data_IF_558077065796
#
_entry.id   IF_558077065796
#
_cell.length_a   1.000
_cell.length_b   1.000
_cell.length_c   1.000
_cell.angle_alpha   90.00
_cell.angle_beta   90.00
_cell.angle_gamma   90.00
#
_symmetry.space_group_name_H-M   'P 1'
#
loop_
_entity.id
_entity.type
_entity.pdbx_description
1 polymer ?
#
# COMPACT_ATOMS: atom_id res chain seq x y z
N UNK A 1 52.25 -20.70 0.14
CA UNK A 1 50.82 -19.41 0.62
C UNK A 1 51.38 -18.40 1.72
N UNK A 2 51.01 -17.57 1.33
CA UNK A 2 51.76 -16.38 2.00
C UNK A 2 50.52 -16.17 2.68
N UNK A 3 50.68 -15.32 3.99
CA UNK A 3 49.57 -15.08 4.72
C UNK A 3 48.77 -14.00 4.07
N UNK A 4 48.94 -13.10 3.13
CA UNK A 4 48.28 -12.28 2.75
C UNK A 4 47.39 -13.00 1.57
N UNK A 5 47.39 -14.03 1.38
CA UNK A 5 46.69 -14.98 0.46
C UNK A 5 45.14 -15.14 1.40
N UNK A 6 45.76 -15.75 2.66
CA UNK A 6 44.98 -16.38 3.34
C UNK A 6 43.68 -14.95 4.33
N UNK A 7 44.48 -13.94 4.43
CA UNK A 7 43.61 -12.68 5.05
C UNK A 7 42.60 -12.03 4.29
N UNK A 8 43.12 -12.00 2.72
CA UNK A 8 42.36 -10.53 1.83
C UNK A 8 41.08 -11.21 1.71
N UNK A 9 39.79 -12.44 2.17
CA UNK A 9 38.79 -12.60 1.95
C UNK A 9 38.05 -12.12 3.23
N UNK A 10 39.08 -12.13 4.38
CA UNK A 10 38.86 -11.73 5.90
C UNK A 10 38.55 -10.14 5.80
N UNK A 11 39.33 -8.99 4.79
CA UNK A 11 39.47 -7.75 5.25
C UNK A 11 38.60 -7.56 3.72
N UNK A 12 37.80 -8.01 2.81
CA UNK A 12 36.78 -7.39 1.61
C UNK A 12 35.85 -7.62 2.89
N UNK A 13 35.21 -9.14 3.18
CA UNK A 13 34.45 -9.14 4.26
C UNK A 13 33.90 -7.72 5.07
N UNK A 14 34.73 -7.51 5.67
CA UNK A 14 35.12 -6.32 6.53
C UNK A 14 34.92 -4.99 6.10
N UNK A 15 35.41 -4.67 5.40
CA UNK A 15 35.41 -3.31 4.19
C UNK A 15 33.54 -3.62 3.48
N UNK A 16 33.08 -5.03 3.46
CA UNK A 16 31.78 -4.68 2.87
C UNK A 16 30.79 -4.38 3.96
N UNK A 17 31.01 -5.30 5.21
CA UNK A 17 30.24 -5.29 6.28
C UNK A 17 30.37 -3.09 6.54
N UNK A 18 31.50 -2.63 7.09
CA UNK A 18 31.75 -1.30 6.82
C UNK A 18 31.26 -0.59 6.63
N UNK A 19 31.13 -0.60 5.12
CA UNK A 19 30.28 0.10 3.82
C UNK A 19 29.04 -0.06 4.09
N UNK A 20 28.17 -1.02 4.84
CA UNK A 20 26.78 -1.88 5.02
C UNK A 20 26.28 -0.64 6.22
N UNK A 21 27.21 -0.56 7.09
CA UNK A 21 27.04 0.16 8.32
C UNK A 21 27.04 1.60 8.25
N UNK A 22 28.04 2.09 7.60
CA UNK A 22 27.74 3.16 7.18
C UNK A 22 26.88 3.62 6.53
N UNK A 23 26.32 2.87 5.13
CA UNK A 23 24.52 2.96 5.05
C UNK A 23 23.84 3.01 5.65
N UNK A 24 23.65 2.33 6.88
CA UNK A 24 22.61 2.03 7.97
C UNK A 24 22.86 3.27 8.38
N UNK A 25 24.06 3.66 8.96
CA UNK A 25 24.50 4.96 9.62
C UNK A 25 23.69 6.12 9.53
N UNK A 26 23.92 6.23 8.13
CA UNK A 26 23.21 7.63 7.47
C UNK A 26 21.99 7.64 7.29
N UNK A 27 20.75 6.85 7.22
CA UNK A 27 19.99 6.29 7.35
C UNK A 27 19.07 6.79 8.97
N UNK A 28 20.29 6.04 9.96
CA UNK A 28 19.31 6.20 11.36
C UNK A 28 20.37 7.74 11.95
N UNK A 29 21.09 8.24 11.46
CA UNK A 29 22.15 9.29 12.05
C UNK A 29 21.34 10.62 11.84
N UNK A 30 21.72 10.87 13.52
CA UNK A 30 21.08 12.47 13.32
C UNK A 30 21.93 13.49 13.15
N UNK A 31 22.57 13.76 11.88
CA UNK A 31 23.34 14.62 11.82
C UNK A 31 22.94 14.81 10.49
N UNK A 32 22.62 16.75 10.84
CA UNK A 32 21.32 17.06 9.74
C UNK A 32 21.96 16.97 8.37
N UNK A 33 21.03 17.20 7.29
CA UNK A 33 21.14 17.76 6.11
C UNK A 33 20.45 19.20 6.53
N UNK A 34 20.84 20.26 6.04
CA UNK A 34 20.00 21.96 6.46
C UNK A 34 18.94 21.91 5.69
N UNK A 35 18.35 21.25 4.72
CA UNK A 35 17.06 21.23 4.13
C UNK A 35 16.30 19.84 4.24
N UNK A 36 15.07 19.89 4.72
CA UNK A 36 13.92 19.21 5.07
C UNK A 36 12.49 20.09 6.01
N UNK A 37 11.53 20.13 4.96
CA UNK A 37 10.32 20.52 5.42
C UNK A 37 9.89 20.26 6.58
N UNK A 38 9.98 21.84 7.22
CA UNK A 38 9.67 21.64 8.49
C UNK A 38 8.32 21.42 9.09
N UNK A 39 7.78 20.42 9.75
CA UNK A 39 6.63 20.45 10.72
C UNK A 39 7.58 21.26 11.87
N UNK A 40 6.93 21.85 12.69
CA UNK A 40 7.08 22.98 13.64
C UNK A 40 7.21 21.92 14.80
N UNK A 41 8.16 21.74 15.36
CA UNK A 41 8.15 21.45 16.92
C UNK A 41 8.59 22.11 18.33
N UNK A 42 7.69 22.22 18.92
CA UNK A 42 7.89 22.93 20.41
C UNK A 42 8.13 21.88 20.87
N UNK A 43 9.23 20.98 21.28
CA UNK A 43 9.46 19.54 22.19
C UNK A 43 11.00 19.36 22.15
N UNK A 44 11.90 19.61 20.88
CA UNK A 44 13.54 19.06 21.15
C UNK A 44 13.60 18.15 20.79
N UNK A 45 12.48 17.13 20.56
CA UNK A 45 13.28 15.41 19.73
C UNK A 45 13.12 15.10 18.82
N UNK A 46 13.65 15.37 17.50
CA UNK A 46 13.38 15.23 16.13
C UNK A 46 13.37 13.54 15.65
N UNK A 47 12.32 13.37 15.67
CA UNK A 47 11.85 11.82 14.68
C UNK A 47 12.45 11.96 13.57
N UNK A 48 12.75 10.80 12.57
CA UNK A 48 13.25 10.64 11.59
C UNK A 48 12.10 9.50 11.04
N UNK A 49 11.37 9.70 10.23
CA UNK A 49 10.60 9.05 9.31
C UNK A 49 11.46 8.95 8.24
N UNK A 50 11.72 7.35 7.98
CA UNK A 50 11.90 6.87 6.73
C UNK A 50 11.56 6.98 5.61
N UNK A 51 9.91 6.56 5.36
CA UNK A 51 8.83 6.60 4.83
C UNK A 51 7.58 6.19 5.21
N UNK A 52 6.75 6.68 4.85
CA UNK A 52 4.93 6.87 5.65
C UNK A 52 4.44 8.13 5.61
N UNK A 53 3.25 8.17 5.74
CA UNK A 53 2.22 9.70 6.25
C UNK A 53 2.76 9.71 7.63
N UNK A 54 2.99 8.87 8.57
CA UNK A 54 3.20 9.30 9.91
C UNK A 54 4.01 10.47 10.40
N UNK A 55 3.37 11.01 11.12
CA UNK A 55 3.82 11.99 12.29
C UNK A 55 4.45 12.03 13.43
N UNK A 56 4.99 12.94 13.86
CA UNK A 56 5.98 12.92 14.91
C UNK A 56 4.89 12.24 16.08
N UNK A 57 3.71 12.78 16.20
CA UNK A 57 2.75 12.70 17.23
C UNK A 57 2.33 11.03 17.33
N UNK A 58 2.55 10.52 16.05
CA UNK A 58 1.96 9.32 16.00
C UNK A 58 2.75 8.20 16.37
N UNK A 59 4.31 8.51 16.09
CA UNK A 59 5.79 8.05 16.64
C UNK A 59 5.42 7.81 17.91
N UNK A 60 5.74 8.97 18.87
CA UNK A 60 5.73 8.81 20.21
C UNK A 60 4.15 7.70 20.57
N UNK A 61 2.98 7.63 19.95
CA UNK A 61 2.38 7.53 20.53
C UNK A 61 2.61 5.84 20.42
N UNK A 62 3.03 5.65 19.35
CA UNK A 62 3.31 3.96 19.20
C UNK A 62 5.22 3.48 20.33
N UNK A 63 5.91 4.36 20.21
CA UNK A 63 7.01 4.42 21.53
C UNK A 63 6.54 3.96 22.59
N UNK A 64 5.42 4.63 22.95
CA UNK A 64 4.69 4.73 24.18
C UNK A 64 3.87 3.75 24.43
N UNK A 65 3.41 2.90 23.17
CA UNK A 65 2.53 1.52 22.97
C UNK A 65 3.17 0.67 23.71
N UNK A 66 4.96 0.74 23.04
CA UNK A 66 5.66 -0.43 23.01
C UNK A 66 6.01 -0.42 24.02
N UNK A 67 6.54 0.65 25.08
CA UNK A 67 6.84 0.71 26.42
C UNK A 67 5.71 0.25 27.45
N UNK A 68 4.80 0.31 27.24
CA UNK A 68 3.36 0.06 28.16
C UNK A 68 3.24 -1.27 27.85
N UNK A 69 3.64 -2.18 26.67
CA UNK A 69 3.80 -3.14 26.34
C UNK A 69 4.70 -4.06 27.11
N UNK A 70 5.75 -3.63 27.58
CA UNK A 70 6.80 -4.38 28.56
C UNK A 70 6.91 -4.41 29.79
N UNK A 71 5.77 -3.15 30.58
CA UNK A 71 5.56 -2.82 31.90
C UNK A 71 4.51 -3.99 32.68
N UNK A 72 3.47 -3.95 31.41
CA UNK A 72 2.30 -4.37 32.06
C UNK A 72 1.16 -5.14 30.96
N UNK A 73 0.39 -5.95 31.47
CA UNK A 73 -0.67 -6.82 30.78
C UNK A 73 -2.07 -6.09 30.47
N UNK A 74 -2.21 -5.33 31.85
CA UNK A 74 -3.24 -4.27 32.29
C UNK A 74 -3.28 -3.13 30.76
N UNK A 75 -2.26 -2.19 30.57
CA UNK A 75 -2.23 -1.38 29.64
C UNK A 75 -2.61 -2.22 28.02
N UNK A 76 -1.98 -3.49 27.65
CA UNK A 76 -2.18 -3.65 26.44
C UNK A 76 -3.83 -4.06 26.22
N UNK A 77 -4.52 -3.92 27.41
CA UNK A 77 -6.13 -3.82 27.18
C UNK A 77 -6.51 -2.84 26.48
N UNK A 78 -5.80 -1.37 26.95
CA UNK A 78 -6.03 -0.16 26.45
C UNK A 78 -5.33 0.65 24.95
N UNK A 79 -4.34 -0.29 24.97
CA UNK A 79 -3.85 -0.31 23.36
C UNK A 79 -4.75 -0.75 22.69
N UNK A 80 -5.26 -1.90 22.60
CA UNK A 80 -6.29 -2.80 22.03
C UNK A 80 -7.65 -1.94 21.88
N UNK A 81 -7.85 -0.78 22.74
CA UNK A 81 -9.04 -0.37 22.58
C UNK A 81 -8.57 0.99 22.14
N UNK A 82 -7.31 1.33 21.37
CA UNK A 82 -7.05 2.23 20.65
C UNK A 82 -6.38 1.68 18.88
N UNK A 83 -6.72 0.44 19.15
CA UNK A 83 -6.86 -0.79 17.59
C UNK A 83 -5.08 -0.36 17.72
N UNK A 84 -4.05 -0.34 18.60
CA UNK A 84 -3.10 -0.58 18.59
C UNK A 84 -2.47 -2.05 18.96
N UNK A 85 -2.36 -2.76 18.15
CA UNK A 85 -2.00 -4.30 18.51
C UNK A 85 -0.47 -4.37 18.17
N UNK A 86 0.01 -5.09 19.33
CA UNK A 86 1.75 -5.22 19.31
C UNK A 86 2.29 -6.43 19.44
N UNK A 87 2.88 -6.79 18.93
CA UNK A 87 2.98 -8.42 18.31
C UNK A 87 4.49 -8.41 19.49
N UNK A 88 3.77 -9.16 20.37
CA UNK A 88 4.95 -9.38 21.80
C UNK A 88 5.94 -10.56 21.68
N UNK A 89 5.71 -11.77 21.03
CA UNK A 89 6.89 -12.22 19.69
C UNK A 89 7.86 -11.65 19.35
N UNK A 90 7.54 -10.41 18.73
CA UNK A 90 8.82 -9.39 18.27
C UNK A 90 9.27 -8.52 19.50
N UNK A 91 8.62 -8.46 20.72
CA UNK A 91 9.64 -7.79 21.19
C UNK A 91 10.26 -9.29 22.41
N UNK A 92 9.96 -10.05 22.52
CA UNK A 92 10.67 -11.05 22.87
C UNK A 92 12.07 -11.84 22.15
N UNK A 93 11.79 -11.74 21.10
CA UNK A 93 12.84 -11.87 19.73
C UNK A 93 13.88 -10.52 19.49
N UNK A 94 13.24 -9.64 19.49
CA UNK A 94 14.29 -8.20 19.92
C UNK A 94 15.62 -8.68 21.15
N UNK A 95 15.05 -8.67 22.79
CA UNK A 95 15.31 -8.81 23.68
C UNK A 95 16.71 -10.28 23.47
N UNK A 96 15.92 -11.36 22.75
CA UNK A 96 16.72 -12.51 22.37
C UNK A 96 17.90 -12.70 21.24
N UNK A 97 17.45 -11.42 20.61
CA UNK A 97 18.55 -11.10 19.26
C UNK A 97 19.85 -9.71 19.71
N UNK A 98 19.49 -9.18 20.90
CA UNK A 98 20.50 -8.21 21.38
C UNK A 98 21.40 -8.92 22.40
N UNK A 99 20.47 -10.26 22.56
CA UNK A 99 21.75 -10.69 24.05
C UNK A 99 22.36 -12.01 23.25
N UNK A 100 22.26 -12.41 21.53
CA UNK A 100 22.75 -13.42 20.58
C UNK A 100 23.87 -12.27 20.66
N UNK A 101 23.98 -11.13 20.29
CA UNK A 101 24.85 -10.34 19.82
C UNK A 101 25.81 -9.73 20.92
N UNK A 102 25.63 -9.42 22.17
CA UNK A 102 26.26 -9.66 23.36
C UNK A 102 26.92 -10.49 23.37
N UNK A 103 26.41 -11.88 23.23
CA UNK A 103 27.28 -13.55 23.21
C UNK A 103 28.58 -13.13 22.37
N UNK A 104 28.02 -13.01 21.15
CA UNK A 104 28.82 -12.94 19.77
C UNK A 104 30.39 -11.91 19.96
N UNK A 105 29.83 -10.79 20.57
CA UNK A 105 30.68 -9.97 20.77
C UNK A 105 31.91 -10.46 21.73
N UNK A 106 31.68 -11.14 22.95
CA UNK A 106 32.25 -11.77 23.74
C UNK A 106 33.15 -12.55 23.27
N UNK A 107 32.45 -13.81 22.25
CA UNK A 107 32.95 -14.93 21.92
C UNK A 107 34.05 -14.33 21.08
N UNK A 108 33.80 -13.51 19.74
CA UNK A 108 34.78 -12.64 19.53
C UNK A 108 36.16 -12.26 20.29
N UNK A 109 35.54 -11.43 20.93
CA UNK A 109 36.86 -10.74 21.87
C UNK A 109 37.36 -12.05 22.46
N UNK A 110 37.05 -13.02 23.20
CA UNK A 110 37.86 -13.97 23.39
C UNK A 110 38.35 -14.71 22.86
N UNK A 111 37.96 -15.12 21.35
CA UNK A 111 38.61 -15.95 20.32
C UNK A 111 39.83 -15.00 20.14
N UNK A 112 39.74 -13.17 19.76
CA UNK A 112 40.97 -12.25 19.41
C UNK A 112 42.22 -12.54 20.33
N UNK A 113 41.86 -12.31 21.69
CA UNK A 113 42.96 -12.31 22.81
C UNK A 113 43.53 -13.86 22.81
N UNK A 114 42.71 -15.01 22.69
CA UNK A 114 43.59 -16.29 22.62
C UNK A 114 44.55 -16.16 21.39
N UNK A 115 44.34 -15.54 20.27
CA UNK A 115 44.90 -15.80 18.87
C UNK A 115 46.39 -15.08 19.54
N UNK A 116 46.11 -13.57 19.82
CA UNK A 116 47.46 -13.22 20.85
C UNK A 116 48.25 -14.13 21.67
N UNK A 117 47.88 -15.33 21.97
CA UNK A 117 48.52 -15.81 23.09
C UNK A 117 48.89 -16.73 22.10
N UNK A 118 48.32 -17.68 20.98
CA UNK A 118 48.97 -18.53 20.21
C UNK A 118 50.19 -17.79 19.40
N UNK A 119 49.91 -17.13 18.95
CA UNK A 119 51.27 -15.56 18.02
C UNK A 119 52.32 -15.61 19.51
N UNK A 120 52.15 -15.90 20.68
CA UNK A 120 53.15 -15.46 21.54
C UNK A 120 53.98 -17.55 21.34
N UNK A 121 53.28 -18.29 22.08
CA UNK A 121 53.44 -19.04 21.60
C UNK A 121 54.04 -20.37 20.44
N UNK A 122 53.90 -19.53 18.91
CA UNK A 122 54.28 -19.96 18.11
C UNK A 122 55.77 -19.46 18.14
N UNK A 123 56.53 -18.55 18.87
CA UNK A 123 57.80 -18.01 18.94
C UNK A 123 58.31 -18.82 19.23
N UNK A 124 58.25 -20.12 20.10
CA UNK A 124 59.24 -20.78 21.16
C UNK A 124 59.05 -22.54 21.20
N UNK A 125 58.32 -23.02 19.79
CA UNK A 125 58.52 -23.97 19.65
C UNK A 125 58.18 -24.64 17.63
N UNK A 126 58.79 -25.94 17.52
CA UNK A 126 58.92 -26.41 16.24
C UNK A 126 57.69 -27.36 15.50
N UNK A 127 56.49 -27.30 16.30
CA UNK A 127 55.26 -27.89 15.68
C UNK A 127 54.21 -26.91 15.28
N UNK A 128 55.10 -26.54 13.83
CA UNK A 128 54.34 -25.25 13.23
C UNK A 128 52.71 -25.84 12.45
N UNK A 129 52.71 -27.74 12.10
CA UNK A 129 51.30 -27.83 11.53
C UNK A 129 50.55 -27.57 12.54
N UNK A 130 50.24 -28.01 14.03
CA UNK A 130 49.38 -27.96 14.88
C UNK A 130 49.02 -26.50 14.93
N UNK A 131 50.36 -25.50 15.08
CA UNK A 131 49.61 -24.31 15.09
C UNK A 131 49.03 -23.76 13.66
N UNK A 132 49.42 -23.72 12.65
CA UNK A 132 48.87 -23.71 11.74
C UNK A 132 47.17 -24.15 11.37
N UNK A 133 46.69 -25.32 12.12
CA UNK A 133 45.39 -25.58 11.91
C UNK A 133 44.82 -25.11 13.06
N UNK A 134 45.83 -25.01 14.22
CA UNK A 134 44.87 -23.43 15.16
C UNK A 134 44.33 -22.16 14.70
N UNK A 135 45.48 -21.42 14.05
CA UNK A 135 45.36 -20.38 13.04
C UNK A 135 44.23 -20.21 11.90
N UNK A 136 44.69 -21.44 11.16
CA UNK A 136 42.93 -21.37 9.91
C UNK A 136 41.37 -21.66 10.99
N UNK A 137 41.39 -22.90 11.92
CA UNK A 137 40.42 -22.91 12.82
C UNK A 137 40.09 -21.42 13.19
N UNK A 138 40.70 -20.66 13.79
CA UNK A 138 40.20 -19.28 14.38
C UNK A 138 40.17 -18.54 12.96
N UNK A 139 40.71 -17.87 11.78
CA UNK A 139 40.08 -17.40 10.84
C UNK A 139 38.37 -17.83 10.18
N UNK A 140 38.37 -19.11 10.40
CA UNK A 140 37.13 -19.46 9.91
C UNK A 140 36.07 -19.16 10.63
N UNK A 141 36.38 -19.03 11.87
CA UNK A 141 35.57 -18.52 13.24
C UNK A 141 34.95 -17.26 12.95
N UNK A 142 35.92 -16.12 12.82
CA UNK A 142 35.90 -14.97 12.50
C UNK A 142 35.54 -14.34 11.12
N UNK A 143 35.67 -14.96 10.18
CA UNK A 143 35.41 -15.29 8.52
C UNK A 143 33.42 -15.60 9.35
N UNK A 144 32.81 -16.67 9.70
CA UNK A 144 31.29 -17.26 9.77
C UNK A 144 31.20 -15.63 10.69
N UNK A 145 31.57 -14.99 11.44
CA UNK A 145 31.09 -13.97 12.60
C UNK A 145 30.92 -12.75 11.55
N UNK A 146 31.71 -12.23 11.04
CA UNK A 146 31.36 -11.57 9.62
C UNK A 146 30.39 -11.72 9.01
N UNK A 147 30.99 -12.99 8.25
CA UNK A 147 28.77 -13.46 7.27
C UNK A 147 27.97 -13.10 8.11
N UNK A 148 27.60 -13.48 9.15
CA UNK A 148 26.58 -13.32 10.27
C UNK A 148 26.42 -11.52 10.42
N UNK A 149 27.53 -11.16 11.01
CA UNK A 149 27.20 -9.47 10.60
C UNK A 149 26.79 -9.14 9.50
N UNK A 150 27.44 -9.55 8.16
CA UNK A 150 26.72 -9.13 7.01
C UNK A 150 25.74 -9.66 6.93
N UNK A 151 24.86 -10.88 7.12
CA UNK A 151 23.47 -11.11 6.37
C UNK A 151 22.85 -9.97 7.47
N UNK A 152 23.10 -9.86 8.87
CA UNK A 152 22.45 -8.96 9.52
C UNK A 152 22.02 -7.57 9.16
N UNK A 153 22.95 -7.03 8.76
CA UNK A 153 23.17 -5.86 7.86
C UNK A 153 22.68 -5.68 6.55
N UNK A 154 22.21 -6.77 5.83
CA UNK A 154 21.45 -6.98 4.45
C UNK A 154 20.03 -7.09 5.19
N UNK A 155 19.74 -7.40 6.17
CA UNK A 155 18.80 -8.32 5.89
C UNK A 155 17.66 -6.98 6.70
N UNK A 156 18.21 -5.95 7.75
CA UNK A 156 17.75 -4.56 8.18
C UNK A 156 17.60 -3.94 6.99
N UNK A 157 19.17 -3.66 6.28
CA UNK A 157 18.84 -2.33 5.31
C UNK A 157 17.64 -2.90 4.12
N UNK A 158 17.45 -4.13 3.74
CA UNK A 158 16.21 -4.46 2.93
C UNK A 158 15.02 -4.45 3.67
N UNK A 159 14.65 -4.82 5.10
CA UNK A 159 14.14 -4.53 5.40
C UNK A 159 13.49 -3.10 4.91
N UNK A 160 14.40 -1.98 5.81
CA UNK A 160 14.02 -0.77 5.63
C UNK A 160 13.64 0.03 4.02
N UNK A 161 14.35 -0.71 3.46
CA UNK A 161 14.26 -0.08 1.71
C UNK A 161 12.79 -1.06 1.24
N UNK A 162 12.57 -2.11 1.62
CA UNK A 162 11.35 -2.64 1.25
C UNK A 162 9.98 -1.78 1.73
N UNK A 163 9.93 -1.66 3.19
CA UNK A 163 9.08 -0.89 3.49
C UNK A 163 8.74 0.53 2.68
N UNK A 164 9.54 1.06 2.06
CA UNK A 164 9.38 2.76 1.06
C UNK A 164 8.79 2.02 0.38
N UNK A 165 8.78 1.00 -0.31
CA UNK A 165 7.85 0.39 -1.46
C UNK A 165 6.51 -0.10 -1.50
N UNK A 166 6.46 0.29 0.19
CA UNK A 166 4.89 -0.92 0.75
C UNK A 166 5.60 -2.25 0.02
N UNK A 167 6.40 -3.03 0.54
CA UNK A 167 6.67 -4.63 1.00
C UNK A 167 7.07 -5.28 2.06
N UNK A 168 6.37 -6.14 2.40
CA UNK A 168 6.55 -6.27 3.98
C UNK A 168 7.39 -7.26 3.68
N UNK A 169 8.99 -7.05 4.75
CA UNK A 169 10.19 -7.98 4.50
C UNK A 169 10.27 -9.06 5.63
N UNK A 170 10.32 -10.45 5.13
CA UNK A 170 9.63 -11.41 6.04
C UNK A 170 10.41 -11.76 7.15
N UNK A 171 11.31 -10.79 7.47
CA UNK A 171 12.26 -11.03 8.62
C UNK A 171 11.45 -9.75 10.06
N UNK A 172 10.58 -9.18 9.46
CA UNK A 172 10.07 -8.12 10.20
C UNK A 172 9.00 -8.89 10.85
N UNK A 173 8.12 -9.60 10.13
CA UNK A 173 7.20 -10.45 10.67
C UNK A 173 7.04 -11.43 8.97
N UNK A 174 6.98 -12.99 9.45
CA UNK A 174 6.27 -13.67 8.59
C UNK A 174 4.61 -13.50 8.36
N UNK A 175 4.43 -14.30 7.49
CA UNK A 175 2.90 -14.01 6.90
C UNK A 175 2.09 -14.99 7.65
N UNK A 176 3.11 -16.77 8.07
CA UNK A 176 2.46 -17.32 9.12
C UNK A 176 2.44 -16.90 10.64
N UNK A 177 3.19 -15.77 11.08
CA UNK A 177 3.30 -15.49 12.10
C UNK A 177 1.89 -13.95 12.69
N UNK A 178 2.01 -13.34 11.04
CA UNK A 178 0.99 -12.26 10.70
C UNK A 178 -0.18 -12.87 10.88
N UNK A 179 -0.54 -14.36 10.57
CA UNK A 179 -1.91 -14.80 10.29
C UNK A 179 -2.14 -15.24 12.08
N UNK A 180 -1.58 -15.84 12.69
CA UNK A 180 -1.39 -16.45 13.94
C UNK A 180 -2.43 -15.12 14.96
N UNK A 181 -1.20 -13.85 14.85
CA UNK A 181 -1.79 -12.96 15.39
C UNK A 181 -2.71 -12.53 15.86
N UNK A 182 -3.25 -12.38 14.11
CA UNK A 182 -4.55 -11.50 13.77
C UNK A 182 -5.41 -12.62 13.90
N UNK A 183 -5.63 -13.63 13.68
CA UNK A 183 -6.55 -14.47 14.26
C UNK A 183 -6.69 -14.89 15.68
N UNK A 184 -5.76 -15.33 16.55
CA UNK A 184 -5.97 -15.26 17.77
C UNK A 184 -6.54 -14.05 18.20
N UNK A 185 -6.38 -12.58 18.15
CA UNK A 185 -7.19 -11.11 18.59
C UNK A 185 -7.98 -11.07 17.59
N UNK A 186 -8.90 -11.47 16.56
CA UNK A 186 -9.79 -11.23 15.68
C UNK A 186 -11.13 -11.01 16.60
N UNK A 187 -11.50 -11.44 17.80
CA UNK A 187 -12.31 -11.30 18.57
C UNK A 187 -12.65 -9.94 19.55
N UNK A 188 -11.62 -8.82 19.26
CA UNK A 188 -11.55 -8.29 19.86
C UNK A 188 -11.66 -6.93 19.08
N UNK A 189 -12.01 -7.17 17.74
CA UNK A 189 -12.25 -6.13 16.74
C UNK A 189 -13.99 -5.43 17.47
N UNK A 190 -13.97 -4.12 16.78
CA UNK A 190 -15.23 -3.50 17.53
C UNK A 190 -15.96 -4.81 16.00
N UNK A 191 -17.62 -4.81 16.99
CA UNK A 191 -18.35 -5.89 16.36
C UNK A 191 -18.92 -5.58 14.84
N UNK A 192 -18.72 -4.52 14.80
CA UNK A 192 -19.28 -3.92 13.23
C UNK A 192 -18.34 -3.75 11.86
N UNK A 193 -16.61 -3.72 12.49
CA UNK A 193 -15.29 -3.76 11.41
C UNK A 193 -15.27 -5.27 11.37
N UNK A 194 -14.62 -5.62 9.92
CA UNK A 194 -13.84 -6.81 9.72
C UNK A 194 -12.57 -6.65 8.74
N UNK A 195 -11.92 -7.69 8.30
CA UNK A 195 -10.91 -7.84 7.60
C UNK A 195 -11.22 -7.24 6.13
N UNK A 196 -10.26 -6.89 5.48
CA UNK A 196 -10.99 -6.85 3.88
C UNK A 196 -11.09 -7.99 3.19
N UNK A 197 -10.42 -9.11 3.93
CA UNK A 197 -10.52 -10.71 3.32
C UNK A 197 -10.54 -11.42 4.28
N UNK A 198 -11.07 -12.55 3.91
CA UNK A 198 -11.17 -14.21 4.94
C UNK A 198 -10.05 -13.67 5.84
N UNK A 199 -9.59 -14.24 7.18
CA UNK A 199 -8.12 -14.32 7.44
C UNK A 199 -8.32 -16.13 7.15
N UNK A 200 -7.25 -16.54 6.30
CA UNK A 200 -6.71 -17.44 5.72
C UNK A 200 -5.41 -17.59 5.35
N UNK A 201 -4.55 -18.34 5.99
CA UNK A 201 -3.45 -18.77 5.51
C UNK A 201 -2.56 -17.88 3.89
N UNK A 202 -4.25 -18.63 3.40
CA UNK A 202 -4.26 -18.33 1.33
C UNK A 202 -3.78 -17.22 0.99
N UNK A 203 -5.25 -16.49 2.47
CA UNK A 203 -5.44 -14.47 1.85
C UNK A 203 -4.78 -13.61 2.42
N UNK A 204 -3.80 -14.18 3.39
CA UNK A 204 -2.83 -13.34 3.81
C UNK A 204 -2.22 -12.56 3.77
N UNK A 205 -1.76 -12.68 2.37
CA UNK A 205 -0.78 -12.28 1.28
C UNK A 205 -1.47 -11.42 0.66
N UNK A 206 -2.97 -10.96 0.43
CA UNK A 206 -3.86 -10.29 0.09
C UNK A 206 -4.07 -8.98 1.25
N UNK A 207 -4.01 -9.52 2.39
CA UNK A 207 -4.53 -8.65 3.43
C UNK A 207 -2.92 -7.53 3.56
N UNK A 208 -2.18 -8.14 3.37
CA UNK A 208 -0.87 -7.83 3.72
C UNK A 208 -0.96 -6.03 2.24
N UNK A 209 -1.09 -6.60 1.17
CA UNK A 209 -1.19 -5.57 -0.39
C UNK A 209 -1.63 -4.98 -0.16
N UNK A 210 -2.97 -5.18 0.81
CA UNK A 210 -3.67 -3.82 0.97
C UNK A 210 -3.34 -3.07 1.98
N UNK A 211 -2.40 -3.18 2.70
CA UNK A 211 -2.50 -3.10 3.91
C UNK A 211 -1.10 -1.58 3.87
N UNK A 212 -0.90 -0.53 4.49
CA UNK A 212 0.30 0.37 4.83
C UNK A 212 1.26 0.04 5.43
N UNK A 213 2.56 0.30 5.49
CA UNK A 213 3.61 -0.22 5.72
C UNK A 213 4.15 1.48 5.86
N UNK A 214 4.68 1.41 6.78
CA UNK A 214 5.75 2.51 7.22
C UNK A 214 6.95 2.31 8.30
N UNK A 215 7.90 2.87 8.15
CA UNK A 215 9.01 2.35 8.90
C UNK A 215 9.84 4.40 9.76
N UNK A 216 10.19 3.98 11.26
CA UNK A 216 11.02 5.20 11.72
C UNK A 216 11.96 4.09 12.54
N UNK A 217 12.48 5.32 13.27
CA UNK A 217 14.58 5.01 13.98
C UNK A 217 13.26 5.83 15.49
N UNK A 218 13.41 5.47 16.31
CA UNK A 218 13.78 6.51 17.64
C UNK A 218 13.72 5.80 19.04
N UNK A 219 15.05 6.18 19.62
CA UNK A 219 15.33 6.04 20.85
C UNK A 219 16.05 4.14 20.76
N UNK A 220 17.15 4.03 19.12
CA UNK A 220 17.73 3.08 18.97
C UNK A 220 16.79 1.92 18.59
N UNK A 221 15.72 2.22 18.41
CA UNK A 221 15.18 0.89 17.87
C UNK A 221 14.67 1.58 16.67
N UNK A 222 14.74 0.48 15.36
CA UNK A 222 13.74 0.45 14.32
C UNK A 222 12.36 -0.32 14.46
N UNK A 223 11.38 0.60 14.29
CA UNK A 223 10.21 0.21 14.20
C UNK A 223 9.17 -0.10 13.14
N UNK A 224 8.62 -1.29 12.78
CA UNK A 224 8.08 -1.21 11.08
C UNK A 224 6.07 -0.94 11.95
N UNK A 225 5.42 -0.71 10.59
CA UNK A 225 4.27 -0.82 11.40
C UNK A 225 3.12 -0.84 10.03
N UNK A 226 2.71 -2.16 10.12
CA UNK A 226 1.17 -3.03 9.64
C UNK A 226 0.37 -1.57 9.78
N UNK A 227 -0.30 -0.79 8.92
CA UNK A 227 -1.39 -0.36 9.11
C UNK A 227 -2.39 -1.41 8.49
N UNK A 228 -3.20 -2.35 9.01
CA UNK A 228 -3.91 -3.47 8.45
C UNK A 228 -5.77 -2.05 7.93
N UNK A 229 -6.35 -2.04 7.12
CA UNK A 229 -7.50 -1.77 6.97
C UNK A 229 -8.57 -2.22 7.34
N UNK A 230 -9.66 -2.01 8.19
CA UNK A 230 -10.42 -2.54 8.43
C UNK A 230 -11.77 -2.09 7.66
N UNK A 231 -12.78 -3.23 6.99
CA UNK A 231 -13.88 -2.59 6.43
C UNK A 231 -15.47 -2.46 7.25
N UNK A 232 -16.24 -1.86 6.93
CA UNK A 232 -17.69 -2.50 7.08
C UNK A 232 -18.64 -3.42 6.95
N UNK A 233 -19.57 -4.18 7.00
CA UNK A 233 -20.19 -4.77 6.34
C UNK A 233 -21.07 -4.19 5.05
N UNK A 234 -20.99 -2.78 5.30
CA UNK A 234 -22.04 -2.35 3.95
C UNK A 234 -21.19 -2.16 2.90
N UNK A 235 -22.26 -2.77 1.89
CA UNK A 235 -21.47 -2.66 0.38
C UNK A 235 -22.30 -1.64 -0.49
N UNK A 236 -21.39 -1.77 -1.36
CA UNK A 236 -21.61 0.01 -2.03
C UNK A 236 -21.63 -0.40 -3.83
N UNK A 237 -22.57 -0.52 -4.32
CA UNK A 237 -22.08 -0.62 -6.35
C UNK A 237 -21.90 1.14 -6.51
N UNK A 238 -20.63 0.72 -7.22
CA UNK A 238 -20.55 2.24 -7.99
C UNK A 238 -20.72 1.99 -9.06
N UNK A 239 -21.70 3.44 -9.71
CA UNK A 239 -21.68 4.27 -11.14
C UNK A 239 -21.11 4.89 -11.57
N UNK A 240 -20.42 4.96 -12.50
CA UNK A 240 -19.88 6.39 -13.16
C UNK A 240 -21.19 7.42 -14.00
N UNK A 241 -21.03 7.88 -13.44
CA UNK A 241 -21.95 9.59 -14.18
C UNK A 241 -21.45 9.70 -15.37
N UNK A 242 -22.41 9.62 -16.47
CA UNK A 242 -22.38 10.04 -17.79
C UNK A 242 -23.40 11.12 -18.12
N UNK A 243 -23.12 12.29 -17.93
CA UNK A 243 -24.15 13.35 -18.94
C UNK A 243 -24.32 13.08 -20.56
N UNK A 244 -25.58 12.41 -20.52
CA UNK A 244 -25.68 12.44 -21.60
C UNK A 244 -26.88 13.72 -22.66
N UNK A 245 -26.72 14.26 -23.80
CA UNK A 245 -27.41 15.24 -23.82
C UNK A 245 -28.92 14.68 -24.10
N UNK A 246 -29.96 15.07 -24.02
CA UNK A 246 -31.82 14.36 -24.36
C UNK A 246 -32.34 15.54 -25.15
N UNK A 247 -33.29 14.91 -26.18
CA UNK A 247 -33.90 15.88 -26.98
C UNK A 247 -34.66 17.03 -25.95
N UNK A 248 -35.07 18.07 -25.79
CA UNK A 248 -36.06 18.42 -24.99
C UNK A 248 -37.52 18.75 -25.76
N UNK A 249 -37.88 18.98 -27.06
CA UNK A 249 -38.75 19.11 -27.65
C UNK A 249 -38.99 18.21 -29.00
N UNK A 250 -39.61 17.20 -28.96
CA UNK A 250 -39.90 16.59 -30.47
C UNK A 250 -40.43 17.65 -31.71
N UNK A 251 -40.98 18.91 -31.44
CA UNK A 251 -40.95 19.52 -32.21
C UNK A 251 -39.76 20.49 -32.53
N UNK A 252 -38.58 20.72 -31.72
CA UNK A 252 -37.71 21.54 -31.83
C UNK A 252 -36.37 20.53 -32.43
N UNK A 253 -35.85 19.89 -32.90
CA UNK A 253 -34.71 18.92 -33.30
C UNK A 253 -33.20 19.37 -32.94
N UNK A 254 -33.07 20.42 -32.84
CA UNK A 254 -32.10 20.78 -32.31
C UNK A 254 -32.12 21.59 -30.88
N UNK A 255 -32.56 21.16 -29.89
CA UNK A 255 -32.58 21.23 -28.27
C UNK A 255 -32.59 20.31 -27.57
N UNK A 256 -31.50 20.74 -26.99
CA UNK A 256 -30.84 19.50 -26.07
C UNK A 256 -30.58 19.44 -24.39
N UNK A 257 -31.59 18.92 -23.89
CA UNK A 257 -31.09 19.22 -22.43
C UNK A 257 -30.08 18.34 -21.72
N UNK A 258 -28.89 18.94 -21.05
CA UNK A 258 -28.15 17.85 -20.55
C UNK A 258 -28.06 18.08 -19.03
N UNK A 259 -28.42 16.94 -18.15
CA UNK A 259 -28.38 17.06 -16.93
C UNK A 259 -26.69 17.04 -16.46
N UNK A 260 -26.30 17.90 -15.47
CA UNK A 260 -24.88 18.25 -15.23
C UNK A 260 -24.74 17.45 -13.91
N UNK A 261 -23.65 16.24 -14.18
CA UNK A 261 -23.37 15.64 -12.81
C UNK A 261 -22.65 16.16 -11.74
N UNK A 262 -22.97 16.33 -10.77
CA UNK A 262 -22.26 17.21 -9.01
C UNK A 262 -20.49 15.99 -9.16
N UNK A 263 -20.27 14.36 -9.33
CA UNK A 263 -19.66 13.95 -9.64
C UNK A 263 -19.47 12.84 -10.99
N UNK A 264 -18.19 12.28 -10.86
CA UNK A 264 -17.57 11.75 -11.71
C UNK A 264 -18.66 10.06 -11.52
N UNK A 265 -18.64 9.76 -10.06
CA UNK A 265 -18.99 8.50 -9.77
C UNK A 265 -20.01 8.56 -8.78
N UNK A 266 -20.95 7.57 -8.43
CA UNK A 266 -21.70 7.76 -7.08
C UNK A 266 -21.49 6.15 -6.48
N UNK A 267 -21.23 5.82 -5.41
CA UNK A 267 -21.67 4.92 -5.16
C UNK A 267 -22.88 4.44 -3.95
N UNK A 268 -23.48 4.08 -4.41
CA UNK A 268 -25.18 3.69 -3.92
C UNK A 268 -25.35 2.14 -2.89
N UNK A 269 -25.46 2.71 -1.46
CA UNK A 269 -25.92 0.93 -1.05
C UNK A 269 -26.60 0.15 -1.12
N UNK A 270 -26.39 -1.20 -0.97
CA UNK A 270 -26.82 -2.19 -1.64
C UNK A 270 -28.85 -2.14 -1.35
N UNK A 271 -29.26 -1.28 0.00
CA UNK A 271 -30.13 -1.60 0.44
C UNK A 271 -31.09 0.01 -0.53
N UNK A 272 -30.30 0.51 -1.16
CA UNK A 272 -30.37 2.54 -1.85
C UNK A 272 -30.80 3.54 -0.17
N UNK A 273 -30.30 3.06 0.71
CA UNK A 273 -30.57 4.05 1.56
C UNK A 273 -29.72 5.08 1.72
N UNK A 274 -27.76 5.02 1.21
CA UNK A 274 -27.01 5.86 1.91
C UNK A 274 -26.45 6.02 0.03
N UNK A 275 -25.75 6.66 0.01
CA UNK A 275 -24.44 7.29 -0.68
C UNK A 275 -23.61 8.16 -1.09
N UNK A 276 -22.56 7.80 -1.44
CA UNK A 276 -21.75 8.68 -1.58
C UNK A 276 -21.00 9.03 -2.97
N UNK A 277 -20.50 10.27 -2.74
CA UNK A 277 -20.08 11.21 -4.54
C UNK A 277 -18.66 10.87 -4.31
N UNK A 278 -18.31 10.18 -5.49
CA UNK A 278 -16.42 10.05 -5.97
C UNK A 278 -16.41 10.83 -6.93
N UNK A 279 -14.80 11.41 -7.04
CA UNK A 279 -14.81 12.37 -8.53
C UNK A 279 -13.67 11.26 -8.93
N UNK A 280 -13.28 10.66 -7.89
CA UNK A 280 -12.04 9.40 -8.90
C UNK A 280 -11.90 7.59 -8.07
N UNK A 281 -11.38 7.22 -8.82
CA UNK A 281 -10.98 5.75 -7.81
C UNK A 281 -9.84 5.24 -7.86
N UNK A 282 -9.08 6.45 -7.99
CA UNK A 282 -7.63 5.97 -7.73
C UNK A 282 -7.55 5.82 -6.76
N UNK A 283 -8.01 6.30 -5.54
CA UNK A 283 -7.71 5.93 -4.44
C UNK A 283 -8.12 4.73 -3.58
N UNK A 284 -8.77 3.93 -4.12
CA UNK A 284 -9.40 2.43 -4.05
C UNK A 284 -8.25 1.24 -4.35
N UNK A 285 -8.26 0.80 -3.09
CA UNK A 285 -7.51 -0.51 -3.18
C UNK A 285 -8.11 -1.65 -4.17
N UNK A 286 -7.33 -2.58 -4.87
CA UNK A 286 -8.35 -3.45 -5.60
C UNK A 286 -8.05 -4.54 -4.75
N UNK A 287 -8.85 -5.32 -4.23
CA UNK A 287 -8.45 -6.38 -3.48
C UNK A 287 -8.98 -7.79 -4.78
N UNK A 288 -9.92 -7.84 -5.40
CA UNK A 288 -10.47 -9.01 -6.25
C UNK A 288 -10.31 -8.12 -7.65
N UNK A 289 -11.05 -9.52 -8.63
CA UNK A 289 -11.66 -8.24 -10.11
C UNK A 289 -12.37 -7.67 -10.11
N UNK A 290 -13.22 -8.14 -8.62
CA UNK A 290 -14.59 -7.63 -8.28
C UNK A 290 -14.92 -6.69 -7.09
N UNK A 291 -14.03 -6.58 -6.40
CA UNK A 291 -14.48 -5.76 -4.88
C UNK A 291 -13.01 -4.74 -4.66
N UNK A 292 -13.45 -3.72 -4.67
CA UNK A 292 -12.31 -2.79 -4.21
C UNK A 292 -12.86 -1.72 -3.01
N UNK A 293 -11.56 -1.58 -2.29
CA UNK A 293 -12.21 -0.89 -0.64
C UNK A 293 -11.89 0.28 -1.01
N UNK A 294 -12.82 1.29 -0.67
CA UNK A 294 -12.48 2.43 -0.82
C UNK A 294 -12.70 3.29 0.47
N UNK A 295 -11.43 4.24 0.87
CA UNK A 295 -12.44 5.15 2.08
C UNK A 295 -13.43 6.07 1.49
N UNK A 296 -14.57 6.25 2.35
CA UNK A 296 -15.61 7.06 2.01
C UNK A 296 -15.64 8.04 2.94
N UNK A 297 -15.19 9.77 2.85
CA UNK A 297 -15.17 10.66 3.50
C UNK A 297 -16.24 11.13 3.74
N UNK A 298 -17.81 10.86 3.17
CA UNK A 298 -19.16 11.19 3.34
C UNK A 298 -20.04 10.79 2.91
N UNK A 299 -20.69 9.96 3.80
CA UNK A 299 -21.90 9.06 3.59
C UNK A 299 -23.23 10.11 3.66
N UNK A 300 -24.12 9.64 2.99
CA UNK A 300 -25.71 10.66 2.85
C UNK A 300 -26.62 9.82 2.91
N UNK A 301 -27.96 10.55 3.28
CA UNK A 301 -29.01 9.09 3.27
C UNK A 301 -29.89 9.64 2.38
N UNK A 302 -30.13 8.86 1.25
CA UNK A 302 -30.75 9.50 -0.29
C UNK A 302 -32.24 9.94 0.02
N UNK A 303 -33.10 9.22 1.67
CA UNK A 303 -34.14 9.82 2.19
C UNK A 303 -34.01 11.09 2.60
N UNK A 304 -33.24 11.96 3.63
CA UNK A 304 -32.81 12.82 4.51
C UNK A 304 -32.08 14.46 3.38
N UNK A 305 -31.37 13.57 2.94
CA UNK A 305 -30.31 14.60 1.90
C UNK A 305 -30.35 14.33 0.24
N UNK A 306 -31.32 14.09 -0.33
CA UNK A 306 -31.15 13.50 -2.12
C UNK A 306 -30.10 14.25 -2.62
N UNK A 307 -29.21 13.72 -3.98
CA UNK A 307 -28.73 14.57 -4.49
C UNK A 307 -29.79 14.32 -5.62
N UNK A 308 -29.34 14.92 -6.91
CA UNK A 308 -29.93 14.54 -8.08
C UNK A 308 -29.67 13.44 -8.72
N UNK A 309 -28.21 12.79 -8.87
CA UNK A 309 -28.33 11.56 -8.88
C UNK A 309 -28.70 10.62 -8.07
N UNK A 310 -28.76 10.68 -6.94
CA UNK A 310 -29.52 9.24 -6.21
C UNK A 310 -30.92 9.47 -5.85
N UNK A 311 -31.58 10.45 -6.06
CA UNK A 311 -33.03 10.87 -6.56
C UNK A 311 -33.41 10.06 -8.37
N UNK A 312 -32.79 10.15 -9.63
CA UNK A 312 -32.77 9.66 -10.41
C UNK A 312 -32.13 8.12 -10.10
N UNK A 313 -31.64 7.32 -9.32
CA UNK A 313 -31.28 6.23 -9.65
C UNK A 313 -32.14 5.52 -8.15
N UNK A 314 -32.96 6.37 -7.43
CA UNK A 314 -33.90 5.94 -6.17
C UNK A 314 -35.29 5.80 -6.43
N UNK A 315 -35.73 7.16 -7.29
CA UNK A 315 -37.27 7.56 -7.19
C UNK A 315 -37.21 7.31 -8.80
N UNK A 316 -38.51 7.04 -9.10
CA UNK A 316 -39.26 7.03 -10.58
C UNK A 316 -40.15 8.87 -10.42
N UNK A 317 -39.40 9.53 -11.27
CA UNK A 317 -39.92 10.98 -11.56
C UNK A 317 -40.69 11.20 -13.34
N UNK A 318 -41.72 11.80 -13.03
CA UNK A 318 -42.19 11.84 -14.47
C UNK A 318 -41.73 13.44 -14.90
N UNK A 319 -40.71 14.25 -13.74
CA UNK A 319 -40.68 15.54 -14.27
C UNK A 319 -39.15 15.98 -13.45
N UNK A 320 -38.14 16.27 -14.08
CA UNK A 320 -36.91 16.60 -13.48
C UNK A 320 -37.00 16.69 -12.06
N UNK A 321 -35.83 16.07 -11.04
CA UNK A 321 -36.16 16.47 -10.10
C UNK A 321 -35.15 18.01 -9.63
N UNK A 322 -35.92 18.70 -8.75
CA UNK A 322 -35.18 19.79 -8.25
C UNK A 322 -34.06 20.74 -7.64
N UNK A 323 -33.33 19.19 -7.33
CA UNK A 323 -31.91 19.12 -7.44
C UNK A 323 -30.81 18.68 -8.50
N UNK A 324 -31.61 18.98 -9.39
CA UNK A 324 -30.50 18.85 -10.86
C UNK A 324 -31.09 19.70 -11.46
N UNK A 325 -29.14 20.02 -11.92
CA UNK A 325 -28.97 21.20 -12.92
C UNK A 325 -28.79 20.47 -14.20
N UNK A 326 -29.95 21.47 -14.69
CA UNK A 326 -29.78 20.90 -16.33
C UNK A 326 -29.69 22.38 -17.06
N UNK A 327 -28.65 21.97 -18.18
CA UNK A 327 -28.49 22.96 -19.32
C UNK A 327 -29.26 22.77 -20.85
N UNK A 328 -29.41 23.88 -21.37
CA UNK A 328 -30.26 23.61 -22.75
C UNK A 328 -28.90 23.51 -23.75
N UNK A 329 -28.58 23.24 -24.68
CA UNK A 329 -27.64 23.19 -25.62
C UNK A 329 -28.70 23.05 -26.76
N UNK A 330 -27.71 24.16 -27.55
CA UNK A 330 -28.54 24.18 -28.86
C UNK A 330 -27.07 23.80 -30.08
N UNK A 331 -28.09 23.19 -31.37
CA UNK A 331 -27.21 22.71 -32.49
C UNK A 331 -27.21 21.38 -32.60
N UNK A 332 -26.43 21.25 -33.77
CA UNK A 332 -26.56 19.72 -33.92
C UNK A 332 -25.08 19.14 -32.80
N UNK A 333 -25.22 17.80 -32.83
CA UNK A 333 -24.80 17.34 -31.39
C UNK A 333 -24.61 15.86 -32.22
N UNK A 334 -23.21 15.38 -32.30
CA UNK A 334 -22.92 13.72 -32.69
C UNK A 334 -21.53 13.47 -31.29
N UNK A 335 -21.90 12.87 -30.41
CA UNK A 335 -21.10 12.53 -29.19
C UNK A 335 -21.19 10.80 -29.60
N UNK A 336 -19.58 10.34 -29.70
CA UNK A 336 -19.75 9.09 -29.32
C UNK A 336 -18.28 9.01 -28.33
N UNK A 337 -19.29 8.05 -27.28
CA UNK A 337 -18.46 7.71 -25.80
C UNK A 337 -18.38 6.11 -25.78
N UNK A 338 -17.11 5.73 -25.69
CA UNK A 338 -16.33 4.26 -25.82
C UNK A 338 -16.57 4.00 -24.15
N UNK A 339 -17.50 2.78 -24.12
CA UNK A 339 -17.70 2.34 -22.58
C UNK A 339 -16.52 0.87 -23.00
N UNK A 340 -16.77 0.13 -21.66
CA UNK A 340 -15.91 -1.20 -21.29
C UNK A 340 -15.98 -2.41 -22.34
N UNK A 341 -15.32 -3.16 -23.01
CA UNK A 341 -15.94 -4.32 -23.91
C UNK A 341 -16.01 -3.83 -25.02
N UNK A 342 -15.70 -2.67 -25.62
CA UNK A 342 -15.74 -2.40 -27.13
C UNK A 342 -17.25 -1.80 -27.35
N UNK A 343 -18.35 -1.40 -25.94
CA UNK A 343 -19.78 -1.16 -26.05
C UNK A 343 -19.37 0.32 -26.39
N UNK A 344 -20.25 1.08 -27.27
CA UNK A 344 -20.46 2.07 -27.81
C UNK A 344 -21.75 3.03 -26.82
N UNK A 345 -22.12 3.93 -26.89
CA UNK A 345 -22.69 4.70 -26.52
C UNK A 345 -22.42 6.24 -27.57
N UNK A 346 -24.17 6.25 -28.11
CA UNK A 346 -23.89 7.96 -29.07
C UNK A 346 -24.87 8.46 -28.88
N UNK A 347 -24.80 9.58 -29.42
CA UNK A 347 -26.05 10.65 -29.26
C UNK A 347 -25.70 11.25 -30.54
N UNK A 348 -26.91 11.84 -31.33
CA UNK A 348 -27.35 12.21 -32.50
C UNK A 348 -27.91 13.02 -32.63
N UNK A 349 -28.09 14.12 -33.39
CA UNK A 349 -29.29 15.22 -34.13
C UNK A 349 -29.56 14.64 -35.66
N UNK A 350 -28.61 14.21 -35.99
CA UNK A 350 -29.10 13.80 -37.61
C UNK A 350 -29.16 12.33 -37.46
N UNK A 351 -30.19 11.71 -38.60
CA UNK A 351 -30.26 10.85 -39.50
C UNK A 351 -28.62 10.23 -39.91
N UNK A 352 -27.71 9.32 -39.15
CA UNK A 352 -26.76 8.77 -40.03
C UNK A 352 -26.44 7.51 -40.18
N UNK A 353 -25.65 6.96 -41.79
CA UNK A 353 -25.39 5.60 -41.72
C UNK A 353 -24.17 5.23 -41.21
N UNK A 354 -24.37 4.54 -40.13
CA UNK A 354 -22.94 3.79 -39.87
C UNK A 354 -22.45 2.25 -40.48
N UNK A 355 -21.23 2.69 -40.76
CA UNK A 355 -20.33 1.74 -41.33
C UNK A 355 -19.50 0.80 -40.65
N UNK A 356 -19.54 -0.41 -40.26
CA UNK A 356 -19.07 -1.23 -39.11
C UNK A 356 -18.39 -2.18 -40.30
N UNK A 357 -17.19 -2.18 -40.16
CA UNK A 357 -16.06 -3.19 -40.91
C UNK A 357 -15.41 -4.29 -39.83
N UNK A 358 -15.47 -5.29 -39.64
CA UNK A 358 -14.95 -6.10 -39.59
C UNK A 358 -14.49 -7.82 -40.10
N UNK A 359 -13.72 -7.39 -40.18
CA UNK A 359 -12.40 -7.56 -41.38
C UNK A 359 -12.78 -7.84 -42.70
N UNK A 360 -13.43 -8.81 -42.91
CA UNK A 360 -13.80 -8.58 -44.34
C UNK A 360 -15.39 -8.23 -44.77
N UNK A 361 -16.68 -8.40 -43.41
CA UNK A 361 -17.43 -7.92 -43.40
C UNK A 361 -17.89 -6.53 -43.26
N UNK A 362 -18.76 -6.35 -44.08
CA UNK A 362 -19.28 -4.89 -44.18
C UNK A 362 -20.73 -4.57 -43.50
N UNK A 363 -20.72 -4.03 -42.48
CA UNK A 363 -22.24 -3.94 -41.70
C UNK A 363 -22.74 -2.71 -41.97
N UNK A 364 -24.15 -1.94 -42.37
CA UNK A 364 -24.58 -0.66 -42.37
C UNK A 364 -25.63 -0.51 -41.99
N UNK A 365 -25.56 0.31 -40.47
CA UNK A 365 -26.79 0.47 -40.17
C UNK A 365 -27.15 1.95 -39.79
N UNK A 366 -28.60 2.31 -39.89
CA UNK A 366 -29.07 3.20 -40.04
C UNK A 366 -29.40 3.57 -38.41
N UNK A 367 -29.01 4.77 -37.64
CA UNK A 367 -29.16 5.39 -36.88
C UNK A 367 -29.87 6.00 -36.75
N UNK A 368 -31.63 5.82 -36.11
CA UNK A 368 -32.21 6.77 -35.95
C UNK A 368 -32.25 6.70 -34.31
N UNK A 369 -32.67 8.06 -34.00
CA UNK A 369 -33.23 8.69 -32.35
C UNK A 369 -32.23 8.02 -31.93
N UNK A 370 -31.87 8.89 -30.37
CA UNK A 370 -30.86 8.55 -29.52
C UNK A 370 -31.26 7.90 -28.43
N UNK A 371 -30.16 6.91 -27.72
CA UNK A 371 -30.45 6.05 -27.51
C UNK A 371 -29.97 4.75 -27.79
N UNK A 372 -29.21 4.17 -28.90
CA UNK A 372 -28.66 2.80 -28.74
C UNK A 372 -27.26 1.95 -28.06
N UNK A 373 -27.20 1.03 -27.51
CA UNK A 373 -26.47 0.80 -27.21
C UNK A 373 -25.97 -0.33 -28.03
N UNK A 374 -24.68 -0.44 -28.73
CA UNK A 374 -23.91 -1.13 -29.73
C UNK A 374 -22.81 -1.82 -29.50
N UNK A 375 -22.55 -2.98 -29.35
CA UNK A 375 -21.98 -3.70 -28.80
C UNK A 375 -20.79 -4.54 -29.81
N UNK A 376 -19.98 -4.01 -29.94
CA UNK A 376 -18.71 -4.50 -31.41
C UNK A 376 -17.42 -5.14 -30.54
N UNK A 377 -16.76 -6.01 -31.04
CA UNK A 377 -15.49 -5.70 -31.35
C UNK A 377 -14.91 -5.21 -32.66
N UNK A 378 -14.03 -4.33 -32.70
CA UNK A 378 -13.97 -3.51 -34.01
C UNK A 378 -14.10 -2.08 -34.26
N UNK A 379 -13.13 -1.68 -35.27
CA UNK A 379 -13.35 -0.16 -35.46
C UNK A 379 -14.59 0.70 -36.27
N UNK A 380 -15.50 1.51 -35.98
CA UNK A 380 -16.36 2.48 -36.43
C UNK A 380 -16.03 3.08 -37.20
N UNK A 381 -16.86 4.11 -38.43
CA UNK A 381 -16.50 5.12 -38.89
C UNK A 381 -17.77 5.89 -39.23
N UNK A 382 -18.18 6.77 -38.51
CA UNK A 382 -19.31 7.50 -39.24
C UNK A 382 -19.01 8.66 -39.97
N UNK A 383 -19.51 8.62 -41.44
CA UNK A 383 -19.92 9.34 -42.12
C UNK A 383 -20.36 10.49 -42.25
N UNK A 384 -20.11 11.22 -41.20
CA UNK A 384 -20.49 12.89 -41.39
C UNK A 384 -20.57 13.43 -42.62
N UNK A 385 -21.93 13.50 -43.87
CA UNK A 385 -21.67 14.69 -44.87
C UNK A 385 -21.00 16.29 -44.69
N UNK A 386 -19.99 16.20 -44.41
CA UNK A 386 -18.86 17.49 -44.96
C UNK A 386 -19.31 17.16 -46.28
N UNK A 387 -20.19 17.95 -47.10
CA UNK A 387 -19.64 18.66 -48.78
C UNK A 387 -18.69 19.49 -48.45
N UNK A 388 -17.95 19.18 -49.39
CA UNK A 388 -16.72 19.75 -49.68
C UNK A 388 -16.49 21.24 -49.94
#
# INVERSE_FOLDING_TARGET
IQCKDVSSPLDVLLQTNYIKLQSLSHLISNKTPTKVKRSLEFGGEILKFFFGTLDADDARKYDDAIESCQKSETELFHLMKDNIHIVKSTINNFNSTIYKLNQNEIKLNAQINNMNEILFEIKQTDDVLYYISRINSLLNIIESSLLSISNLLDTTLNAILFSKINILHPSVISPLSLFNELSTHSNQLKKRLDFPVELNIDTIHSLIDVSQLSSYYYKNKIVFILQVPLITADKFIVYKNIPLPTPHDDSHIQTFALIQPSNAYIALSDDRLHYAMLDNLSTCKIVSNNYSICELTSLFSTLSNPSCESRLLTEVSLSLPRECNSKLLYGNIDIWQKLRNNNWIYVQSDICKLTIKCDDDINDYILQNIYLFVHFLILAHCLTNTII
#
